data_IF_060768126964
#
_entry.id   IF_060768126964
#
_cell.length_a   1.000
_cell.length_b   1.000
_cell.length_c   1.000
_cell.angle_alpha   90.00
_cell.angle_beta   90.00
_cell.angle_gamma   90.00
#
_symmetry.space_group_name_H-M   'P 1'
#
loop_
_entity.id
_entity.type
_entity.pdbx_description
1 polymer ?
#
# COMPACT_ATOMS: atom_id res chain seq x y z
N UNK A 1 -17.69 3.62 -57.48
CA UNK A 1 -18.59 4.69 -57.59
C UNK A 1 -18.69 5.44 -56.60
N UNK A 2 -17.95 6.69 -57.49
CA UNK A 2 -17.54 8.16 -57.04
C UNK A 2 -18.95 8.46 -56.53
N UNK A 3 -19.55 9.10 -55.03
CA UNK A 3 -20.46 9.95 -54.47
C UNK A 3 -20.80 10.76 -55.70
N UNK A 4 -22.13 11.11 -55.83
CA UNK A 4 -22.74 12.20 -56.97
C UNK A 4 -22.65 13.31 -55.77
N UNK A 5 -21.97 14.29 -56.61
CA UNK A 5 -21.27 15.87 -55.89
C UNK A 5 -22.53 16.06 -54.73
N UNK A 6 -24.00 16.01 -55.27
CA UNK A 6 -24.92 16.89 -54.40
C UNK A 6 -25.27 15.61 -52.96
N UNK A 7 -24.89 14.55 -53.03
CA UNK A 7 -24.44 13.73 -51.87
C UNK A 7 -23.77 14.47 -50.66
N UNK A 8 -22.23 14.49 -51.18
CA UNK A 8 -21.57 14.89 -50.21
C UNK A 8 -21.81 16.71 -49.79
N UNK A 9 -22.94 17.34 -50.87
CA UNK A 9 -23.24 18.75 -50.17
C UNK A 9 -24.70 18.59 -49.11
N UNK A 10 -25.26 17.31 -48.73
CA UNK A 10 -26.03 16.89 -48.48
C UNK A 10 -25.76 16.65 -46.97
N UNK A 11 -24.51 15.51 -47.14
CA UNK A 11 -23.95 15.11 -45.96
C UNK A 11 -23.01 16.44 -44.93
N UNK A 12 -22.38 17.28 -45.35
CA UNK A 12 -21.80 18.61 -44.97
C UNK A 12 -22.89 19.86 -44.58
N UNK A 13 -23.91 19.22 -45.22
CA UNK A 13 -24.65 20.81 -44.29
C UNK A 13 -25.32 19.97 -43.08
N UNK A 14 -25.71 18.44 -43.19
CA UNK A 14 -26.11 17.66 -41.73
C UNK A 14 -25.11 17.66 -41.11
N UNK A 15 -23.54 17.54 -41.20
CA UNK A 15 -22.41 17.88 -39.98
C UNK A 15 -22.21 19.80 -39.30
N UNK A 16 -22.58 20.28 -40.54
CA UNK A 16 -22.66 22.07 -40.35
C UNK A 16 -23.80 21.85 -39.17
N UNK A 17 -25.05 21.33 -39.63
CA UNK A 17 -26.28 21.90 -38.47
C UNK A 17 -25.79 20.90 -37.08
N UNK A 18 -24.95 19.82 -37.67
CA UNK A 18 -25.09 18.89 -35.82
C UNK A 18 -23.87 19.82 -35.26
N UNK A 19 -22.41 20.33 -36.15
CA UNK A 19 -22.05 21.31 -35.27
C UNK A 19 -22.49 22.23 -35.02
N UNK A 20 -23.86 23.46 -35.26
CA UNK A 20 -24.37 24.24 -34.72
C UNK A 20 -24.99 24.15 -33.75
N UNK A 21 -25.46 22.92 -33.27
CA UNK A 21 -26.44 22.27 -32.32
C UNK A 21 -25.40 21.82 -31.32
N UNK A 22 -24.69 21.19 -31.61
CA UNK A 22 -23.58 20.99 -30.09
C UNK A 22 -23.40 22.37 -29.95
N UNK A 23 -22.40 23.35 -30.48
CA UNK A 23 -22.02 24.85 -30.18
C UNK A 23 -22.87 25.34 -29.71
N UNK A 24 -24.23 25.63 -29.43
CA UNK A 24 -25.38 25.76 -29.31
C UNK A 24 -25.65 25.32 -27.86
N UNK A 25 -25.71 23.95 -27.68
CA UNK A 25 -25.75 23.51 -26.51
C UNK A 25 -24.18 23.69 -25.82
N UNK A 26 -23.08 23.81 -26.08
CA UNK A 26 -22.14 24.04 -25.27
C UNK A 26 -22.01 25.66 -24.77
N UNK A 27 -22.55 26.43 -25.87
CA UNK A 27 -22.64 28.10 -25.41
C UNK A 27 -23.78 28.01 -23.87
N UNK A 28 -24.83 27.05 -23.79
CA UNK A 28 -26.13 27.35 -23.22
C UNK A 28 -25.54 26.58 -21.67
N UNK A 29 -24.58 25.46 -22.03
CA UNK A 29 -24.47 24.45 -21.27
C UNK A 29 -22.93 25.43 -19.95
N UNK A 30 -22.40 26.20 -20.41
CA UNK A 30 -21.45 27.61 -20.43
C UNK A 30 -21.57 28.37 -19.74
N UNK A 31 -23.01 29.31 -20.53
CA UNK A 31 -23.95 30.30 -19.46
C UNK A 31 -23.93 29.36 -18.17
N UNK A 32 -25.03 28.43 -18.06
CA UNK A 32 -25.39 27.36 -16.82
C UNK A 32 -24.50 27.72 -16.14
N UNK A 33 -22.81 26.92 -16.13
CA UNK A 33 -21.99 26.63 -15.56
C UNK A 33 -21.29 28.46 -14.53
N UNK A 34 -21.45 29.19 -15.39
CA UNK A 34 -21.07 30.36 -15.11
C UNK A 34 -22.13 31.19 -14.07
N UNK A 35 -23.29 30.64 -14.18
CA UNK A 35 -24.39 31.38 -12.96
C UNK A 35 -24.54 30.38 -12.07
N UNK A 36 -23.89 29.32 -12.07
CA UNK A 36 -23.98 28.08 -10.96
C UNK A 36 -22.52 28.48 -9.90
N UNK A 37 -21.79 29.06 -10.46
CA UNK A 37 -20.51 29.17 -10.01
C UNK A 37 -20.83 31.04 -9.35
N UNK A 38 -21.18 32.02 -9.99
CA UNK A 38 -21.72 33.26 -9.20
C UNK A 38 -22.87 32.93 -8.23
N UNK A 39 -23.53 32.15 -8.42
CA UNK A 39 -24.20 31.62 -6.87
C UNK A 39 -23.77 30.88 -6.03
N UNK A 40 -22.96 29.74 -6.45
CA UNK A 40 -22.09 29.19 -5.16
C UNK A 40 -21.12 30.27 -4.78
N UNK A 41 -20.64 30.68 -5.11
CA UNK A 41 -19.89 31.85 -4.46
C UNK A 41 -20.82 32.90 -3.74
N UNK A 42 -21.88 32.96 -3.81
CA UNK A 42 -22.47 34.24 -3.23
C UNK A 42 -23.19 32.85 -1.55
N UNK A 43 -23.49 32.25 -2.14
CA UNK A 43 -23.84 30.95 -1.09
C UNK A 43 -22.43 30.95 -0.20
N UNK A 44 -21.03 30.92 -0.48
CA UNK A 44 -20.11 30.31 -0.29
C UNK A 44 -19.97 31.73 1.25
N UNK A 45 -19.86 32.89 0.19
CA UNK A 45 -19.51 34.49 0.97
C UNK A 45 -21.05 34.22 2.40
N UNK A 46 -22.41 33.84 2.02
CA UNK A 46 -23.26 33.91 3.11
C UNK A 46 -22.69 32.83 3.98
N UNK A 47 -22.69 31.79 3.92
CA UNK A 47 -22.19 31.03 4.72
C UNK A 47 -20.77 31.85 5.38
N UNK A 48 -19.73 32.03 4.92
CA UNK A 48 -18.47 32.23 5.44
C UNK A 48 -18.74 33.79 6.47
N UNK A 49 -19.75 34.22 6.43
CA UNK A 49 -19.91 35.59 7.36
C UNK A 49 -20.61 35.09 8.60
N UNK A 50 -21.80 33.80 8.29
CA UNK A 50 -22.45 33.33 9.20
C UNK A 50 -21.12 32.44 10.29
N UNK A 51 -20.41 31.80 9.66
CA UNK A 51 -19.02 30.85 10.66
C UNK A 51 -18.09 32.09 11.22
N UNK A 52 -17.66 32.65 10.82
CA UNK A 52 -17.09 34.12 11.31
C UNK A 52 -17.74 35.07 12.52
N UNK A 53 -19.07 35.00 12.26
CA UNK A 53 -19.56 35.81 13.26
C UNK A 53 -19.63 35.51 14.77
N UNK A 54 -19.39 36.45 15.77
CA UNK A 54 -19.17 35.79 17.04
C UNK A 54 -20.62 35.41 17.60
N UNK A 55 -21.35 35.25 17.28
CA UNK A 55 -22.38 34.36 17.96
C UNK A 55 -22.31 33.02 17.08
N UNK A 56 -22.00 32.63 16.07
CA UNK A 56 -21.64 31.06 15.78
C UNK A 56 -20.43 30.84 16.66
N UNK A 57 -19.60 31.46 16.63
CA UNK A 57 -18.45 31.16 17.63
C UNK A 57 -18.62 30.29 18.79
N UNK A 58 -19.61 31.38 19.74
CA UNK A 58 -19.93 31.67 20.84
C UNK A 58 -21.24 30.34 21.39
N UNK A 59 -21.51 30.10 20.34
CA UNK A 59 -22.50 28.87 20.10
C UNK A 59 -21.91 27.21 19.53
N UNK A 60 -20.43 27.28 19.47
CA UNK A 60 -20.07 26.23 19.43
C UNK A 60 -20.07 25.31 20.27
N UNK A 61 -19.58 25.27 21.50
CA UNK A 61 -19.85 24.40 22.57
C UNK A 61 -21.44 23.75 22.66
N UNK A 62 -22.38 24.76 22.20
CA UNK A 62 -23.74 24.03 22.43
C UNK A 62 -23.56 22.85 21.41
N UNK A 63 -23.29 23.60 20.12
CA UNK A 63 -23.07 22.95 18.60
C UNK A 63 -22.91 21.24 18.88
N UNK A 64 -21.48 21.74 19.38
CA UNK A 64 -20.88 20.28 19.91
C UNK A 64 -21.36 19.39 20.99
N UNK A 65 -22.19 19.91 21.69
CA UNK A 65 -22.48 18.90 22.61
C UNK A 65 -23.87 18.71 22.03
N UNK A 66 -24.56 19.36 21.72
CA UNK A 66 -25.89 19.08 20.56
C UNK A 66 -25.59 17.43 19.44
N UNK A 67 -24.70 18.15 18.89
CA UNK A 67 -24.30 17.02 17.74
C UNK A 67 -23.85 15.68 19.23
N UNK A 68 -23.45 15.80 20.03
CA UNK A 68 -22.84 14.13 20.88
C UNK A 68 -24.17 14.39 21.03
N UNK A 69 -25.13 14.46 21.77
CA UNK A 69 -26.43 14.20 21.90
C UNK A 69 -26.81 13.39 21.06
N UNK A 70 -27.54 13.85 19.64
CA UNK A 70 -27.58 13.85 18.41
C UNK A 70 -27.52 12.26 17.95
N UNK A 71 -25.69 12.24 18.02
CA UNK A 71 -25.20 10.75 17.46
C UNK A 71 -25.28 9.92 18.32
N UNK A 72 -25.38 10.20 19.97
CA UNK A 72 -25.77 9.36 20.92
C UNK A 72 -27.40 8.79 20.92
N UNK A 73 -28.19 9.59 20.29
CA UNK A 73 -29.58 9.25 19.92
C UNK A 73 -29.70 8.45 19.32
N UNK A 74 -29.29 8.92 18.31
CA UNK A 74 -28.65 8.01 17.03
C UNK A 74 -28.19 6.86 17.26
N UNK A 75 -26.94 6.47 17.87
CA UNK A 75 -26.40 4.96 18.50
C UNK A 75 -27.52 4.31 19.32
N UNK A 76 -28.14 4.88 20.27
CA UNK A 76 -29.36 4.17 20.83
C UNK A 76 -30.47 3.19 20.03
N UNK A 77 -30.83 4.24 19.20
CA UNK A 77 -31.90 3.39 18.09
C UNK A 77 -31.38 2.62 16.78
N UNK A 78 -29.87 2.90 16.64
CA UNK A 78 -29.26 1.82 16.21
C UNK A 78 -28.88 0.07 16.52
N UNK A 79 -28.70 0.57 17.46
CA UNK A 79 -28.36 -0.61 18.80
C UNK A 79 -29.73 -1.36 19.55
N UNK A 80 -30.81 -0.70 19.29
CA UNK A 80 -31.97 -0.44 20.34
C UNK A 80 -31.88 -0.09 21.96
N UNK A 81 -31.07 -0.50 22.67
CA UNK A 81 -30.50 -0.35 24.07
C UNK A 81 -29.50 0.25 24.29
N UNK A 82 -29.77 0.70 25.76
CA UNK A 82 -28.10 1.52 26.27
C UNK A 82 -27.52 0.12 26.80
N UNK A 83 -28.01 -0.73 26.82
CA UNK A 83 -27.08 -2.12 26.87
C UNK A 83 -25.99 -2.73 25.98
N UNK A 84 -26.90 -2.68 24.74
CA UNK A 84 -26.50 -3.03 23.27
C UNK A 84 -25.15 -2.11 23.13
N UNK A 85 -25.60 -0.82 23.79
CA UNK A 85 -24.74 0.32 23.03
C UNK A 85 -23.40 0.12 23.70
N UNK A 86 -23.64 0.06 25.29
CA UNK A 86 -22.00 -0.27 26.16
C UNK A 86 -21.96 -1.77 25.75
N UNK A 87 -22.35 -2.67 25.51
CA UNK A 87 -21.66 -3.52 25.06
C UNK A 87 -20.73 -3.48 23.73
N UNK A 88 -21.25 -2.80 22.80
CA UNK A 88 -20.27 -2.77 21.42
C UNK A 88 -19.25 -1.51 21.93
N UNK A 89 -19.37 -0.75 23.35
CA UNK A 89 -17.87 -0.20 23.62
C UNK A 89 -17.29 -0.77 23.98
N UNK A 90 -17.55 -1.92 25.14
CA UNK A 90 -16.75 -2.95 25.64
C UNK A 90 -16.30 -3.72 24.80
N UNK A 91 -17.21 -4.34 23.15
CA UNK A 91 -16.13 -5.22 22.49
C UNK A 91 -15.14 -3.91 21.80
N UNK A 92 -15.44 -2.66 21.37
CA UNK A 92 -14.40 -2.13 20.64
C UNK A 92 -13.34 -1.84 21.73
N UNK A 93 -13.23 -1.47 23.15
CA UNK A 93 -12.19 -1.31 23.68
C UNK A 93 -11.49 -2.92 24.06
N UNK A 94 -12.06 -4.12 23.92
CA UNK A 94 -10.92 -5.45 23.92
C UNK A 94 -10.58 -4.92 22.06
N UNK A 95 -11.36 -4.85 21.51
CA UNK A 95 -10.53 -5.37 19.80
C UNK A 95 -9.65 -4.13 19.85
N UNK A 96 -9.79 -3.08 20.14
CA UNK A 96 -8.44 -1.87 20.36
C UNK A 96 -7.23 -2.48 20.91
N UNK A 97 -7.33 -3.43 22.48
CA UNK A 97 -6.85 -3.65 23.27
C UNK A 97 -5.80 -5.37 22.51
N UNK A 98 -6.75 -5.83 21.63
CA UNK A 98 -6.03 -6.94 20.84
C UNK A 98 -5.06 -6.26 19.50
N UNK A 99 -5.42 -5.04 19.06
CA UNK A 99 -4.50 -3.96 18.55
C UNK A 99 -3.13 -4.33 18.51
N UNK A 100 -2.97 -4.17 19.81
CA UNK A 100 -1.43 -4.16 20.67
C UNK A 100 -1.51 -5.60 20.56
N UNK A 101 -1.39 -6.73 20.78
CA UNK A 101 -1.21 -7.63 20.62
C UNK A 101 -1.07 -7.96 19.36
N UNK A 102 -0.85 -7.29 18.26
CA UNK A 102 -0.86 -7.62 16.54
C UNK A 102 0.66 -6.49 16.44
N UNK A 103 0.60 -5.26 17.63
CA UNK A 103 1.74 -4.12 16.95
C UNK A 103 2.78 -4.13 17.70
N UNK A 104 3.29 -3.29 18.82
CA UNK A 104 4.51 -3.52 19.67
C UNK A 104 4.67 -4.99 20.07
N UNK A 105 3.36 -5.27 21.35
CA UNK A 105 3.67 -6.41 21.69
C UNK A 105 3.44 -8.56 21.06
N UNK A 106 3.66 -8.12 19.65
CA UNK A 106 4.12 -9.08 18.74
C UNK A 106 5.41 -8.85 18.50
N UNK A 107 6.57 -7.95 18.44
CA UNK A 107 7.41 -7.91 18.45
C UNK A 107 8.63 -9.15 19.57
N UNK A 108 9.01 -9.58 18.84
CA UNK A 108 10.20 -10.75 19.86
C UNK A 108 10.65 -10.33 20.93
N UNK A 109 10.46 -10.49 22.26
CA UNK A 109 11.46 -10.76 23.17
C UNK A 109 12.57 -10.96 23.48
N UNK A 110 13.88 -10.29 24.42
CA UNK A 110 14.88 -10.77 24.22
C UNK A 110 15.45 -11.74 24.36
N UNK A 111 14.52 -12.80 24.67
CA UNK A 111 14.60 -14.64 24.80
C UNK A 111 14.27 -15.21 23.34
N UNK A 112 13.01 -14.82 22.96
CA UNK A 112 12.61 -15.49 21.86
C UNK A 112 13.64 -14.76 20.35
N UNK A 113 14.27 -13.36 20.63
CA UNK A 113 15.07 -12.86 19.43
C UNK A 113 16.32 -14.09 19.28
N UNK A 114 17.13 -14.01 20.75
CA UNK A 114 18.09 -14.66 20.98
C UNK A 114 17.59 -16.41 20.48
N UNK A 115 16.68 -16.82 20.46
CA UNK A 115 16.45 -18.16 20.36
C UNK A 115 16.20 -18.19 18.58
N UNK A 116 15.71 -17.28 17.80
CA UNK A 116 15.66 -17.08 16.20
C UNK A 116 16.74 -16.53 15.95
N UNK A 117 18.14 -15.79 16.23
CA UNK A 117 19.22 -15.41 15.83
C UNK A 117 20.11 -16.93 16.06
N UNK A 118 19.88 -17.77 17.23
CA UNK A 118 20.48 -19.03 17.03
C UNK A 118 19.97 -20.11 16.65
N UNK A 119 18.95 -19.73 16.11
CA UNK A 119 18.41 -21.15 15.49
C UNK A 119 19.56 -21.12 14.05
N UNK A 120 19.56 -22.86 13.81
CA UNK A 120 20.28 -23.09 12.45
C UNK A 120 19.53 -24.02 11.58
N UNK A 121 18.80 -23.22 10.44
CA UNK A 121 18.17 -23.65 9.41
C UNK A 121 18.73 -24.97 8.63
N UNK A 122 18.45 -26.00 7.77
CA UNK A 122 19.07 -26.84 7.27
C UNK A 122 19.61 -26.63 5.90
N UNK A 123 19.04 -24.79 5.64
CA UNK A 123 19.59 -24.56 4.28
C UNK A 123 19.98 -23.15 4.74
N UNK A 124 21.11 -22.89 4.00
CA UNK A 124 21.69 -21.22 4.39
C UNK A 124 20.85 -20.25 3.01
N UNK A 125 19.58 -19.61 3.48
CA UNK A 125 18.86 -18.89 2.27
C UNK A 125 19.38 -17.61 2.30
N UNK A 126 20.23 -16.82 1.46
CA UNK A 126 20.15 -15.51 1.11
C UNK A 126 18.90 -14.95 0.71
N UNK A 127 18.27 -14.07 1.66
CA UNK A 127 16.65 -13.18 0.91
C UNK A 127 17.20 -11.82 0.38
N UNK A 128 16.74 -11.49 -0.81
CA UNK A 128 16.97 -10.10 -1.60
C UNK A 128 15.83 -9.30 -1.37
N UNK A 129 15.86 -8.19 -0.53
CA UNK A 129 14.81 -7.40 -0.18
C UNK A 129 14.90 -6.37 -1.44
N UNK A 130 13.90 -5.98 -2.42
CA UNK A 130 13.87 -5.12 -3.17
C UNK A 130 12.78 -4.12 -2.58
N UNK A 131 13.50 -2.63 -3.21
CA UNK A 131 13.13 -1.58 -2.67
C UNK A 131 12.97 -0.65 -3.82
N UNK A 132 12.36 -0.14 -4.40
CA UNK A 132 12.53 1.43 -5.32
C UNK A 132 12.07 2.33 -4.47
N UNK A 133 12.91 2.95 -5.19
CA UNK A 133 12.56 4.45 -4.26
C UNK A 133 12.32 5.61 -5.30
N UNK A 134 11.13 6.79 -4.59
CA UNK A 134 11.04 7.57 -5.44
C UNK A 134 10.38 9.12 -4.23
N UNK A 135 10.97 9.90 -4.36
CA UNK A 135 11.07 11.04 -2.96
C UNK A 135 10.28 10.84 -2.11
N UNK A 136 11.04 9.46 -1.19
CA UNK A 136 10.27 8.75 -0.13
C UNK A 136 11.44 10.04 1.34
N UNK A 137 10.19 10.36 1.76
CA UNK A 137 10.40 11.08 3.33
C UNK A 137 11.34 10.57 4.06
N UNK A 138 12.47 11.09 4.79
CA UNK A 138 13.74 10.79 5.49
C UNK A 138 13.42 9.94 6.36
N UNK A 139 12.34 10.45 7.11
CA UNK A 139 11.77 9.55 8.43
C UNK A 139 11.19 7.93 8.17
N UNK A 140 10.70 7.91 6.95
CA UNK A 140 10.18 6.55 6.41
C UNK A 140 11.06 5.97 6.18
N UNK A 141 11.86 6.72 4.81
CA UNK A 141 13.05 5.57 4.61
C UNK A 141 13.82 5.12 5.48
N UNK A 142 14.32 5.95 6.57
CA UNK A 142 14.84 5.19 7.88
C UNK A 142 14.32 4.08 9.06
N UNK A 143 13.29 4.82 8.91
CA UNK A 143 12.35 3.35 9.60
C UNK A 143 12.03 2.29 8.32
N UNK A 144 12.29 2.24 7.55
CA UNK A 144 12.02 1.24 6.55
C UNK A 144 13.05 0.73 6.51
N UNK A 145 14.50 1.16 6.31
CA UNK A 145 15.76 0.91 6.06
C UNK A 145 15.97 -0.16 7.51
N UNK A 146 15.76 0.29 8.91
CA UNK A 146 15.47 -0.22 10.44
C UNK A 146 14.98 -1.53 10.38
N UNK A 147 14.21 -1.53 9.70
CA UNK A 147 13.00 -2.81 10.09
C UNK A 147 13.36 -3.99 9.18
N UNK A 148 14.18 -3.57 7.87
CA UNK A 148 14.96 -4.68 7.87
C UNK A 148 16.20 -5.19 8.48
N UNK A 149 17.22 -3.61 8.82
CA UNK A 149 18.49 -4.45 9.83
C UNK A 149 18.06 -5.23 10.73
N UNK A 150 17.24 -5.05 11.33
CA UNK A 150 16.54 -5.61 12.71
C UNK A 150 16.11 -6.69 12.33
N UNK A 151 16.22 -7.43 11.66
CA UNK A 151 15.68 -8.86 11.30
C UNK A 151 16.34 -9.84 11.87
N UNK A 152 15.52 -10.68 12.51
CA UNK A 152 16.15 -11.73 13.23
C UNK A 152 16.87 -12.90 12.48
N UNK A 153 16.30 -12.88 11.26
CA UNK A 153 17.29 -14.24 10.66
C UNK A 153 18.03 -13.05 9.67
N UNK A 154 19.97 -13.37 9.95
CA UNK A 154 20.98 -12.37 9.06
C UNK A 154 20.81 -13.03 7.61
N UNK A 155 20.87 -13.57 7.32
CA UNK A 155 21.20 -13.64 5.91
C UNK A 155 20.10 -13.08 4.84
N UNK A 156 20.42 -11.63 4.68
CA UNK A 156 19.92 -11.10 3.75
C UNK A 156 20.37 -9.47 2.82
N UNK A 157 20.32 -9.20 1.91
CA UNK A 157 20.70 -7.98 1.63
C UNK A 157 19.09 -7.38 1.19
N UNK A 158 19.84 -5.78 0.76
CA UNK A 158 18.37 -4.54 0.62
C UNK A 158 19.11 -4.03 -0.63
N UNK A 159 18.33 -4.36 -1.25
CA UNK A 159 18.44 -4.02 -3.03
C UNK A 159 17.74 -2.39 -3.06
N UNK A 160 17.86 -1.13 -2.90
CA UNK A 160 17.72 -0.06 -2.98
C UNK A 160 18.23 0.72 -4.43
N UNK A 161 17.03 0.99 -5.43
CA UNK A 161 17.15 1.40 -6.73
C UNK A 161 16.25 3.01 -6.52
N UNK A 162 17.22 3.96 -6.67
CA UNK A 162 16.51 5.24 -6.32
C UNK A 162 16.24 6.00 -7.95
N UNK A 163 14.86 6.21 -8.34
CA UNK A 163 14.63 6.97 -9.45
C UNK A 163 14.03 8.62 -8.56
N UNK A 164 14.57 8.65 -7.54
CA UNK A 164 13.71 10.51 -6.98
C UNK A 164 14.72 11.64 -7.42
N UNK A 165 14.22 12.31 -7.43
CA UNK A 165 14.41 14.08 -8.20
C UNK A 165 15.91 14.47 -7.66
N UNK A 166 16.12 15.17 -8.09
CA UNK A 166 17.42 16.65 -7.60
C UNK A 166 17.02 17.50 -6.29
N UNK A 167 16.04 17.58 -6.26
CA UNK A 167 15.18 18.20 -5.18
C UNK A 167 14.83 17.34 -3.80
N UNK A 168 15.22 15.70 -3.96
CA UNK A 168 14.92 14.70 -2.94
C UNK A 168 16.47 14.10 -2.81
N UNK A 169 17.21 14.89 -3.24
CA UNK A 169 18.93 14.23 -2.90
C UNK A 169 18.77 13.54 -1.02
N UNK A 170 18.43 13.95 -0.86
CA UNK A 170 18.56 13.17 0.78
C UNK A 170 18.07 11.69 1.17
N UNK A 171 17.68 11.42 -0.06
CA UNK A 171 17.06 9.72 -0.24
C UNK A 171 18.28 9.10 -0.66
N UNK A 172 19.01 9.87 -1.49
CA UNK A 172 20.54 8.70 -1.61
C UNK A 172 21.61 9.14 -0.09
N UNK A 173 21.65 9.90 0.33
CA UNK A 173 22.40 10.70 1.21
C UNK A 173 22.05 9.68 2.12
N UNK A 174 21.14 9.24 2.55
CA UNK A 174 20.48 8.26 3.34
C UNK A 174 20.89 6.91 3.54
N UNK A 175 20.74 6.63 2.25
CA UNK A 175 21.07 5.12 1.85
C UNK A 175 22.50 5.21 1.55
N UNK A 176 23.26 5.49 1.23
CA UNK A 176 25.04 5.73 1.23
C UNK A 176 25.48 5.92 2.60
N UNK A 177 24.57 6.43 3.86
CA UNK A 177 24.77 6.42 4.85
C UNK A 177 24.67 4.96 5.89
N UNK A 178 23.82 4.16 5.23
CA UNK A 178 23.32 2.97 5.66
C UNK A 178 24.07 1.73 5.24
N UNK A 179 24.57 2.09 3.87
CA UNK A 179 25.58 1.23 2.80
C UNK A 179 26.93 1.38 3.20
N UNK A 180 27.37 2.46 3.98
CA UNK A 180 29.08 2.40 4.57
C UNK A 180 29.03 1.42 5.76
N UNK A 181 27.46 1.72 6.76
CA UNK A 181 27.57 1.18 8.25
C UNK A 181 27.18 -0.13 7.57
N UNK A 182 26.65 -0.70 6.79
CA UNK A 182 26.43 -2.25 6.81
C UNK A 182 25.85 -2.58 4.93
N UNK A 183 27.54 -3.58 4.87
CA UNK A 183 27.22 -4.04 3.33
C UNK A 183 26.25 -4.69 2.59
N UNK A 184 25.30 -5.38 3.38
CA UNK A 184 24.19 -5.78 3.16
C UNK A 184 23.32 -5.11 2.39
N UNK A 185 23.38 -3.47 2.70
CA UNK A 185 22.78 -2.45 1.55
C UNK A 185 23.64 -2.10 0.50
N UNK A 186 23.00 -2.11 -0.72
CA UNK A 186 23.04 -2.60 -2.08
C UNK A 186 22.49 -1.01 -2.65
N UNK A 187 23.06 -0.22 -3.45
CA UNK A 187 22.22 1.40 -3.68
C UNK A 187 22.47 1.42 -4.95
N UNK A 188 21.85 1.79 -5.80
CA UNK A 188 21.93 2.23 -6.79
C UNK A 188 20.96 3.46 -7.38
N UNK A 189 21.78 4.79 -7.26
CA UNK A 189 21.23 5.65 -8.31
C UNK A 189 20.69 5.66 -9.48
N UNK A 190 19.22 5.89 -10.24
CA UNK A 190 18.92 5.90 -11.35
C UNK A 190 18.93 7.49 -12.20
N UNK A 191 19.37 7.13 -13.35
CA UNK A 191 19.63 8.28 -14.14
C UNK A 191 18.30 8.86 -14.80
N UNK A 192 17.57 8.08 -14.66
CA UNK A 192 15.64 8.86 -14.71
C UNK A 192 14.86 8.15 -13.65
N UNK A 193 13.73 8.45 -13.54
CA UNK A 193 12.65 7.67 -12.82
C UNK A 193 11.71 6.61 -13.90
N UNK A 194 12.14 5.15 -13.65
CA UNK A 194 11.03 4.21 -13.86
C UNK A 194 10.39 4.34 -14.03
N UNK A 195 9.56 4.25 -13.00
CA UNK A 195 8.28 4.20 -12.20
C UNK A 195 8.67 3.02 -11.65
N UNK A 196 7.51 2.22 -10.48
CA UNK A 196 7.87 1.66 -9.51
C UNK A 196 8.08 0.16 -10.42
N UNK A 197 7.94 -0.71 -11.75
CA UNK A 197 8.23 -1.70 -12.15
C UNK A 197 9.59 -1.36 -12.24
N UNK A 198 9.83 -0.21 -13.50
CA UNK A 198 11.36 -0.13 -13.55
C UNK A 198 12.38 0.22 -12.45
N UNK A 199 11.78 0.66 -11.64
CA UNK A 199 12.83 1.28 -10.66
C UNK A 199 12.99 -0.72 -9.79
N UNK A 200 12.22 -0.86 -9.56
CA UNK A 200 12.15 -2.36 -8.93
C UNK A 200 13.02 -3.20 -9.91
N UNK A 201 12.74 -3.28 -10.81
CA UNK A 201 13.49 -4.04 -12.13
C UNK A 201 15.48 -4.15 -11.56
N UNK A 202 15.02 -2.77 -11.25
CA UNK A 202 16.61 -1.93 -11.62
C UNK A 202 17.03 -2.68 -9.89
N UNK A 203 16.37 -3.12 -8.67
CA UNK A 203 16.71 -3.85 -7.77
C UNK A 203 16.96 -5.11 -8.26
N UNK A 204 16.33 -5.47 -8.80
CA UNK A 204 16.73 -7.28 -9.02
C UNK A 204 17.54 -7.23 -10.03
N UNK A 205 18.16 -6.65 -11.00
CA UNK A 205 19.52 -6.46 -10.97
C UNK A 205 20.48 -6.70 -10.11
N UNK A 206 20.80 -6.03 -9.27
CA UNK A 206 21.51 -6.31 -8.04
C UNK A 206 21.53 -7.25 -7.05
N UNK A 207 20.61 -7.73 -7.25
CA UNK A 207 19.68 -8.99 -6.15
C UNK A 207 20.86 -10.13 -6.67
N UNK A 208 21.35 -11.00 -5.31
CA UNK A 208 22.22 -12.11 -5.68
C UNK A 208 21.53 -13.13 -5.28
N UNK A 209 20.46 -12.92 -3.90
CA UNK A 209 19.81 -13.97 -2.91
C UNK A 209 19.29 -15.16 -3.92
N UNK A 210 18.79 -16.10 -2.66
CA UNK A 210 18.13 -17.19 -3.62
C UNK A 210 17.09 -16.83 -3.53
N UNK A 211 16.05 -16.43 -2.94
CA UNK A 211 14.93 -15.27 -2.37
C UNK A 211 14.72 -14.29 -2.74
N UNK A 212 13.40 -13.64 -3.16
CA UNK A 212 13.40 -12.07 -3.58
C UNK A 212 12.03 -11.53 -3.00
N UNK A 213 12.45 -11.12 -2.12
CA UNK A 213 11.15 -10.18 -1.90
C UNK A 213 10.71 -8.80 -1.75
N UNK A 214 9.44 -8.43 -2.02
CA UNK A 214 9.39 -7.11 -2.39
C UNK A 214 8.47 -6.24 -1.21
N UNK A 215 9.88 -4.99 -1.32
CA UNK A 215 9.25 -4.22 0.09
C UNK A 215 9.36 -2.72 -0.25
N UNK A 216 7.77 -2.42 -0.20
CA UNK A 216 7.79 -0.33 -0.16
C UNK A 216 8.56 0.12 0.97
N UNK A 217 9.28 1.63 -0.29
CA UNK A 217 10.04 2.16 0.64
C UNK A 217 9.42 2.87 1.89
N UNK A 218 8.27 2.98 2.23
CA UNK A 218 7.62 3.73 3.31
C UNK A 218 6.87 3.06 4.60
N UNK A 219 7.24 1.75 4.06
CA UNK A 219 6.19 0.39 5.31
C UNK A 219 7.10 0.23 6.47
N UNK A 220 7.04 -0.89 7.05
CA UNK A 220 7.52 -0.90 8.06
C UNK A 220 7.70 -3.23 8.25
N UNK A 221 8.79 -3.79 8.62
CA UNK A 221 8.46 -4.82 8.24
C UNK A 221 8.71 -5.72 9.73
N UNK A 222 7.83 -6.65 10.50
CA UNK A 222 8.26 -7.70 11.57
C UNK A 222 9.43 -7.94 11.56
N UNK A 223 10.18 -7.83 13.05
CA UNK A 223 11.44 -8.46 12.86
C UNK A 223 11.74 -10.10 12.74
N UNK A 224 11.04 -10.59 12.90
CA UNK A 224 10.85 -12.16 12.44
C UNK A 224 10.58 -12.47 11.14
N UNK A 225 9.87 -11.68 9.96
CA UNK A 225 9.16 -11.99 8.93
C UNK A 225 10.44 -13.11 8.35
N UNK A 226 11.48 -12.56 7.85
CA UNK A 226 12.60 -13.16 7.41
C UNK A 226 13.02 -14.93 8.08
N UNK A 227 12.89 -14.80 8.94
CA UNK A 227 13.19 -16.14 10.33
C UNK A 227 11.67 -16.94 9.99
N UNK A 228 9.97 -16.36 10.28
CA UNK A 228 9.34 -17.25 9.99
C UNK A 228 8.84 -17.94 8.59
N UNK A 229 9.50 -16.96 7.36
CA UNK A 229 9.47 -18.07 6.04
C UNK A 229 10.58 -18.66 5.88
N UNK A 230 11.82 -18.17 7.07
CA UNK A 230 12.69 -19.32 6.57
C UNK A 230 12.40 -20.59 7.60
N UNK A 231 11.46 -20.63 8.62
CA UNK A 231 10.72 -22.12 8.53
C UNK A 231 9.71 -22.69 7.93
N UNK A 232 9.40 -21.66 7.16
CA UNK A 232 8.80 -22.39 5.76
C UNK A 232 9.06 -22.87 4.59
N UNK A 233 10.55 -22.41 4.51
CA UNK A 233 11.33 -22.85 3.39
C UNK A 233 11.96 -24.26 3.91
N UNK A 234 12.09 -24.45 5.14
CA UNK A 234 12.84 -25.18 5.38
C UNK A 234 12.02 -26.99 5.89
N UNK A 235 10.62 -26.32 6.55
CA UNK A 235 9.81 -27.25 7.28
C UNK A 235 9.45 -28.35 6.11
N UNK A 236 9.07 -29.63 6.23
CA UNK A 236 9.25 -30.99 5.38
C UNK A 236 7.73 -31.10 5.38
N UNK A 237 7.09 -31.35 4.09
CA UNK A 237 6.36 -31.91 3.50
C UNK A 237 6.44 -32.17 1.96
N UNK A 238 7.68 -32.18 1.83
CA UNK A 238 8.08 -32.34 0.41
C UNK A 238 8.38 -31.34 -0.54
N UNK A 239 8.55 -30.47 -0.16
CA UNK A 239 9.14 -29.29 -1.05
C UNK A 239 9.50 -27.90 -0.43
N UNK A 240 10.75 -27.27 -0.82
CA UNK A 240 10.81 -25.74 -0.91
C UNK A 240 10.06 -25.04 -1.58
N UNK A 241 9.41 -24.15 -0.39
CA UNK A 241 8.02 -23.42 -0.82
C UNK A 241 8.83 -22.00 -2.16
N UNK A 242 8.02 -22.22 -2.82
CA UNK A 242 8.70 -20.44 -4.28
C UNK A 242 7.84 -19.62 -4.05
N UNK A 243 6.62 -19.62 -3.51
CA UNK A 243 6.16 -18.53 -3.13
C UNK A 243 5.26 -18.51 -1.96
N UNK A 244 5.77 -17.33 -1.23
CA UNK A 244 5.39 -17.15 0.30
C UNK A 244 4.91 -15.76 0.42
N UNK A 245 3.59 -15.75 1.04
CA UNK A 245 3.09 -14.07 1.80
C UNK A 245 2.37 -14.42 2.89
N UNK A 246 2.35 -13.17 3.49
CA UNK A 246 1.72 -13.29 5.23
C UNK A 246 0.83 -12.16 5.46
N UNK A 247 0.33 -11.97 6.32
CA UNK A 247 -1.07 -11.31 6.63
C UNK A 247 -0.43 -10.12 7.09
N UNK A 248 -1.24 -8.96 6.70
CA UNK A 248 -0.51 -7.04 7.11
C UNK A 248 -1.57 -6.53 8.17
N UNK A 249 -1.12 -5.36 8.50
CA UNK A 249 -1.89 -4.68 9.02
C UNK A 249 -1.61 -2.90 8.80
N UNK A 250 -2.58 -1.89 8.08
CA UNK A 250 -2.47 -0.50 8.13
C UNK A 250 -2.25 -0.10 9.67
N UNK A 251 -1.61 0.86 9.92
CA UNK A 251 -1.46 1.53 10.42
C UNK A 251 -1.25 3.62 9.83
N UNK A 252 -1.38 4.57 10.99
CA UNK A 252 -1.29 5.31 10.91
C UNK A 252 -0.52 6.65 12.14
N UNK A 253 -0.02 7.34 11.71
CA UNK A 253 0.62 8.64 12.94
C UNK A 253 1.43 8.11 13.15
N UNK A 254 2.41 7.16 12.85
CA UNK A 254 4.09 6.44 12.70
C UNK A 254 4.04 5.66 13.90
N UNK A 255 2.62 4.89 14.20
CA UNK A 255 2.45 4.18 15.53
C UNK A 255 2.01 3.05 15.10
N UNK A 256 2.76 1.58 14.96
CA UNK A 256 1.99 0.77 14.79
C UNK A 256 0.88 0.20 15.65
N UNK A 257 0.68 0.62 17.09
CA UNK A 257 -0.12 0.08 17.41
C UNK A 257 -1.56 0.96 17.62
N UNK A 258 -1.45 1.88 16.46
CA UNK A 258 -2.51 2.66 15.71
C UNK A 258 -3.34 2.00 14.74
N UNK A 259 -3.45 0.79 14.60
CA UNK A 259 -3.93 0.29 13.45
C UNK A 259 -5.06 0.69 12.75
N UNK A 260 -5.75 0.69 11.61
CA UNK A 260 -7.14 0.42 10.84
C UNK A 260 -7.85 -0.44 10.93
N UNK A 261 -6.56 -1.24 9.91
CA UNK A 261 -7.24 -2.60 9.46
C UNK A 261 -6.49 -3.42 10.16
N UNK A 262 -6.85 -4.96 10.05
CA UNK A 262 -6.02 -6.15 10.28
C UNK A 262 -6.40 -6.89 9.01
N UNK A 263 -5.53 -7.09 7.98
CA UNK A 263 -5.92 -8.11 6.77
C UNK A 263 -5.10 -9.61 6.73
N UNK A 264 -6.01 -10.23 7.42
CA UNK A 264 -6.06 -11.53 7.86
C UNK A 264 -6.59 -12.23 6.88
N UNK A 265 -5.73 -12.14 5.86
CA UNK A 265 -5.27 -13.22 4.39
C UNK A 265 -5.97 -15.07 4.32
N UNK A 266 -6.98 -15.19 4.08
CA UNK A 266 -6.84 -16.40 3.26
C UNK A 266 -5.61 -17.47 2.90
N UNK A 267 -5.87 -18.70 3.20
CA UNK A 267 -4.71 -19.99 2.46
C UNK A 267 -4.91 -19.56 0.92
N UNK A 268 -4.01 -19.99 0.24
CA UNK A 268 -3.74 -19.54 -1.51
C UNK A 268 -5.30 -20.52 -2.22
N UNK A 269 -5.77 -19.28 -2.22
CA UNK A 269 -6.96 -19.66 -3.71
C UNK A 269 -7.36 -18.83 -4.88
N UNK A 270 -6.72 -19.85 -6.09
CA UNK A 270 -6.52 -18.65 -7.16
C UNK A 270 -7.98 -17.79 -8.02
N UNK A 271 -9.14 -18.58 -7.43
CA UNK A 271 -10.42 -17.99 -7.75
C UNK A 271 -10.53 -16.38 -6.80
N UNK A 272 -10.23 -16.14 -6.09
CA UNK A 272 -10.28 -15.47 -5.11
C UNK A 272 -9.30 -13.86 -5.63
N UNK A 273 -7.65 -14.66 -6.09
CA UNK A 273 -6.82 -13.93 -6.22
C UNK A 273 -7.30 -13.13 -7.65
N UNK A 274 -7.96 -14.10 -8.61
CA UNK A 274 -8.63 -13.31 -9.85
C UNK A 274 -9.02 -12.31 -9.65
N UNK A 275 -10.00 -12.43 -8.89
CA UNK A 275 -11.16 -11.52 -8.84
C UNK A 275 -10.69 -10.33 -7.71
N UNK A 276 -9.54 -10.51 -6.78
CA UNK A 276 -9.36 -9.27 -6.03
C UNK A 276 -7.64 -9.95 -5.82
N UNK A 277 -7.22 -8.92 -5.67
CA UNK A 277 -5.43 -8.89 -5.10
C UNK A 277 -5.63 -9.06 -3.67
N UNK A 278 -5.74 -10.37 -3.22
CA UNK A 278 -5.71 -10.12 -1.76
C UNK A 278 -4.32 -10.60 -1.03
N UNK A 279 -3.28 -10.95 -2.03
CA UNK A 279 -1.87 -11.37 -1.60
C UNK A 279 -1.13 -9.92 -1.00
N UNK A 280 -0.86 -9.59 -1.98
CA UNK A 280 -0.35 -7.60 -2.14
C UNK A 280 1.20 -8.39 -0.94
N UNK A 281 1.43 -7.34 0.18
CA UNK A 281 2.43 -7.52 0.77
C UNK A 281 2.41 -8.66 1.67
N UNK A 282 3.55 -9.29 2.74
CA UNK A 282 4.89 -8.96 1.99
C UNK A 282 5.09 -10.43 1.40
N UNK A 283 5.45 -10.26 -0.09
CA UNK A 283 4.99 -11.08 -1.14
C UNK A 283 6.95 -11.88 -1.16
N UNK A 284 7.44 -12.96 -0.75
CA UNK A 284 8.68 -13.47 -1.35
C UNK A 284 8.40 -14.69 -2.00
N UNK A 285 9.78 -14.80 -3.33
CA UNK A 285 9.55 -16.21 -3.83
C UNK A 285 10.88 -16.09 -4.07
N UNK A 286 10.70 -17.50 -4.60
CA UNK A 286 12.52 -17.78 -4.96
C UNK A 286 12.81 -17.52 -6.18
N UNK A 287 14.43 -17.01 -6.72
CA UNK A 287 15.20 -16.77 -8.03
C UNK A 287 14.73 -17.67 -8.76
N UNK A 288 14.80 -18.66 -8.85
CA UNK A 288 14.11 -19.27 -9.90
C UNK A 288 12.81 -19.23 -10.98
N UNK A 289 11.56 -19.13 -9.84
CA UNK A 289 10.68 -18.84 -10.50
C UNK A 289 10.31 -17.15 -10.85
N UNK A 290 11.02 -16.46 -10.42
CA UNK A 290 11.09 -15.18 -11.32
C UNK A 290 11.78 -15.20 -12.20
N UNK A 291 13.07 -15.45 -12.13
CA UNK A 291 13.97 -16.08 -13.33
C UNK A 291 12.76 -16.66 -14.79
N UNK A 292 12.16 -17.47 -14.42
CA UNK A 292 11.45 -18.21 -15.70
C UNK A 292 10.45 -17.00 -16.00
N UNK A 293 10.25 -16.42 -14.62
CA UNK A 293 8.42 -15.54 -15.24
C UNK A 293 8.76 -14.34 -15.57
N UNK A 294 9.78 -13.52 -15.45
CA UNK A 294 10.13 -12.61 -15.24
C UNK A 294 9.79 -11.34 -14.57
N UNK A 295 9.90 -10.38 -13.69
CA UNK A 295 9.70 -9.59 -12.51
C UNK A 295 8.40 -8.53 -12.74
N UNK A 296 8.27 -7.52 -13.04
CA UNK A 296 7.75 -6.27 -13.18
C UNK A 296 7.55 -5.86 -14.40
N UNK A 297 6.04 -5.65 -14.97
CA UNK A 297 5.83 -5.43 -16.64
C UNK A 297 5.29 -3.78 -16.88
N UNK A 298 5.73 -3.07 -16.96
CA UNK A 298 5.33 -1.24 -16.77
C UNK A 298 4.16 -1.09 -17.56
N UNK A 299 3.82 -2.07 -18.73
CA UNK A 299 2.69 -1.47 -19.00
C UNK A 299 1.08 -1.99 -18.34
N UNK A 300 1.46 -2.67 -16.67
CA UNK A 300 1.09 -2.66 -15.52
C UNK A 300 0.53 -1.96 -14.68
N UNK A 301 1.22 -0.84 -14.86
CA UNK A 301 1.45 -0.23 -13.67
C UNK A 301 0.20 0.73 -13.11
N UNK A 302 0.30 0.65 -11.53
CA UNK A 302 -0.68 0.79 -10.97
C UNK A 302 -2.16 -0.37 -10.89
N UNK A 303 -1.43 -1.49 -11.31
CA UNK A 303 -1.77 -2.71 -11.10
C UNK A 303 -0.51 -4.03 -11.02
N UNK A 304 0.98 -3.64 -10.97
CA UNK A 304 1.56 -4.25 -11.34
C UNK A 304 1.72 -5.74 -10.33
N UNK A 305 1.84 -5.46 -9.38
CA UNK A 305 1.71 -6.45 -8.19
C UNK A 305 0.62 -7.48 -8.37
N UNK A 306 -0.71 -7.45 -9.28
CA UNK A 306 -1.82 -8.26 -9.47
C UNK A 306 -0.98 -9.12 -10.21
N UNK A 307 -0.63 -8.42 -11.30
CA UNK A 307 -0.17 -8.89 -12.91
C UNK A 307 0.85 -10.22 -11.92
N UNK A 308 2.02 -9.21 -11.44
CA UNK A 308 3.35 -10.51 -11.42
C UNK A 308 2.65 -11.88 -10.49
N UNK A 309 1.79 -11.55 -9.55
CA UNK A 309 1.21 -12.50 -8.33
C UNK A 309 0.98 -13.61 -8.96
N UNK A 310 -0.13 -13.32 -10.13
CA UNK A 310 -1.31 -13.93 -11.08
C UNK A 310 -0.34 -14.72 -11.67
N UNK A 311 0.96 -14.40 -12.41
CA UNK A 311 1.87 -15.19 -13.17
C UNK A 311 2.97 -15.79 -12.49
N UNK A 312 3.33 -15.48 -11.58
CA UNK A 312 4.23 -16.15 -10.40
C UNK A 312 3.61 -17.67 -9.63
N UNK A 313 2.23 -16.82 -9.52
CA UNK A 313 1.27 -17.99 -8.85
C UNK A 313 0.99 -19.23 -9.89
N UNK A 314 1.18 -19.19 -11.07
CA UNK A 314 0.43 -20.05 -11.43
C UNK A 314 1.80 -20.71 -12.09
N UNK A 315 2.72 -20.07 -12.14
CA UNK A 315 4.01 -21.26 -12.15
C UNK A 315 4.68 -21.74 -10.77
N UNK A 316 4.35 -21.14 -9.87
CA UNK A 316 4.55 -22.02 -8.55
C UNK A 316 4.34 -23.36 -8.32
N UNK A 317 4.67 -24.02 -7.68
CA UNK A 317 4.63 -25.68 -7.29
C UNK A 317 3.97 -25.61 -5.82
N UNK A 318 4.54 -24.67 -5.07
CA UNK A 318 4.37 -24.65 -3.61
C UNK A 318 4.16 -23.54 -2.84
N UNK A 319 3.14 -22.81 -3.01
CA UNK A 319 2.72 -21.24 -2.80
C UNK A 319 2.02 -21.85 -0.94
N UNK A 320 2.98 -20.87 -0.45
CA UNK A 320 2.57 -21.05 1.57
C UNK A 320 1.85 -20.17 1.90
N UNK A 321 0.98 -19.58 2.50
CA UNK A 321 0.46 -18.66 3.39
C UNK A 321 1.21 -18.78 5.12
N UNK A 322 1.71 -17.96 5.38
CA UNK A 322 2.24 -17.49 6.77
C UNK A 322 0.89 -16.92 7.61
N UNK A 323 0.15 -17.41 8.35
CA UNK A 323 -1.14 -16.44 8.74
C UNK A 323 -0.36 -15.65 10.29
N UNK A 324 0.41 -14.86 10.41
CA UNK A 324 1.19 -13.91 10.99
C UNK A 324 1.13 -12.77 10.49
N UNK A 325 0.60 -11.66 11.08
CA UNK A 325 1.29 -10.07 10.77
C UNK A 325 2.66 -10.11 10.94
N UNK A 326 2.85 -9.76 9.43
CA UNK A 326 4.50 -9.63 9.12
C UNK A 326 4.93 -8.70 8.40
N UNK A 327 3.85 -7.94 8.14
CA UNK A 327 3.95 -6.40 7.30
C UNK A 327 2.84 -5.51 7.72
N UNK A 328 3.72 -4.24 7.93
CA UNK A 328 2.92 -2.78 8.56
C UNK A 328 3.18 -1.67 7.40
N UNK A 329 1.54 -1.87 6.76
CA UNK A 329 1.39 -1.50 5.74
C UNK A 329 0.94 0.35 6.64
N UNK A 330 1.69 1.88 5.81
CA UNK A 330 1.51 2.85 6.08
C UNK A 330 0.53 3.68 5.60
N UNK A 331 -0.78 4.37 5.77
CA UNK A 331 -2.06 5.01 5.53
C UNK A 331 -1.37 6.24 5.69
#
# INVERSE_FOLDING_TARGET
MNPSGDGIKQENEYYKDLYEKERNKCEELTARVVDLEAANADLTYKLDKIRKSKLWKSIYPIRLAYSHLKNLITRIKRYGNLKNLMAKIKSKRIEKAAYKSYGTLSMPDEETRKAQEGTKFSEDIMFSILVPLYNTPDGFLRQMIDSVRNQTYKNWELCLADGSDDDHKGVGDICREYARDDKRIRYKKLDENLGISGNTNKCLEMATGSYIGLFDHDDILHPSALYEYMKVICNEDGGKADYIYCDEATFKDDNIDNMITLHFKPDFAIDNLRANNYICHFSVFSRELVDNTGLFRSQFDGSQDHDLILRLTHNAKKIVHVPKILYYWRS
#
